data_IF_573718173174
#
_entry.id   IF_573718173174
#
_cell.length_a   1.000
_cell.length_b   1.000
_cell.length_c   1.000
_cell.angle_alpha   90.00
_cell.angle_beta   90.00
_cell.angle_gamma   90.00
#
_symmetry.space_group_name_H-M   'P 1'
#
loop_
_entity.id
_entity.type
_entity.pdbx_description
1 polymer ?
#
# COMPACT_ATOMS: atom_id res chain seq x y z
N UNK A 1 -10.42 10.44 -9.69
CA UNK A 1 -10.33 11.16 -8.22
C UNK A 1 -9.56 11.63 -8.14
N UNK A 2 -10.41 12.25 -7.00
CA UNK A 2 -9.05 13.86 -6.79
C UNK A 2 -8.49 13.06 -5.57
N UNK A 3 -7.16 13.50 -5.60
CA UNK A 3 -6.48 13.51 -4.53
C UNK A 3 -6.02 14.59 -3.98
N UNK A 4 -5.88 14.80 -2.37
CA UNK A 4 -5.22 15.96 -2.12
C UNK A 4 -3.53 15.75 -1.11
N UNK A 5 -2.35 15.90 -2.10
CA UNK A 5 -1.38 15.93 -1.84
C UNK A 5 -0.32 16.84 -2.57
N UNK A 6 0.98 17.32 -1.60
CA UNK A 6 1.38 18.64 -1.96
C UNK A 6 2.33 18.10 -3.25
N UNK A 7 2.66 17.35 -3.80
CA UNK A 7 3.14 17.20 -5.03
C UNK A 7 3.43 16.05 -5.46
N UNK A 8 3.06 15.46 -6.99
CA UNK A 8 2.71 14.27 -7.33
C UNK A 8 4.38 13.55 -8.35
N UNK A 9 5.09 14.89 -8.00
CA UNK A 9 6.39 14.54 -8.89
C UNK A 9 7.37 13.49 -7.97
N UNK A 10 6.76 13.72 -6.86
CA UNK A 10 7.83 12.72 -5.95
C UNK A 10 7.38 11.17 -5.99
N UNK A 11 6.52 10.81 -6.76
CA UNK A 11 5.56 9.61 -6.63
C UNK A 11 7.13 8.34 -7.19
N UNK A 12 8.31 8.71 -8.18
CA UNK A 12 8.88 7.43 -8.40
C UNK A 12 9.77 7.49 -7.14
N UNK A 13 10.13 8.38 -6.40
CA UNK A 13 11.06 8.50 -5.27
C UNK A 13 10.75 7.86 -4.51
N UNK A 14 8.98 7.94 -4.16
CA UNK A 14 7.98 7.36 -3.16
C UNK A 14 8.38 5.70 -3.41
N UNK A 15 7.73 5.21 -4.83
CA UNK A 15 7.89 3.95 -4.81
C UNK A 15 9.39 3.45 -5.07
N UNK A 16 10.13 3.56 -4.76
CA UNK A 16 12.07 2.85 -4.72
C UNK A 16 12.10 3.09 -2.81
N UNK A 17 11.27 4.37 -2.45
CA UNK A 17 10.86 3.49 -0.65
C UNK A 17 10.25 2.75 -0.30
N UNK A 18 8.99 2.54 -1.17
CA UNK A 18 7.77 1.47 -0.80
C UNK A 18 8.64 0.16 -0.99
N UNK A 19 9.39 -0.09 -1.88
CA UNK A 19 10.06 -1.60 -2.40
C UNK A 19 11.28 -1.47 -1.21
N UNK A 20 12.18 -0.85 -0.96
CA UNK A 20 12.71 -0.66 0.20
C UNK A 20 12.28 -1.27 1.03
N UNK A 21 11.30 -0.50 2.26
CA UNK A 21 10.32 -1.47 2.55
C UNK A 21 9.75 -2.03 2.90
N UNK A 22 9.47 -2.65 1.64
CA UNK A 22 8.44 -4.01 1.52
C UNK A 22 9.32 -5.33 1.37
N UNK A 23 10.73 -4.96 1.36
CA UNK A 23 11.73 -6.00 1.50
C UNK A 23 12.26 -6.04 2.84
N UNK A 24 11.71 -5.19 4.33
CA UNK A 24 11.84 -5.40 5.36
C UNK A 24 11.00 -5.81 6.09
N UNK A 25 9.39 -6.06 5.72
CA UNK A 25 8.18 -6.36 6.16
C UNK A 25 7.66 -7.96 5.44
N UNK A 26 8.48 -8.77 5.78
CA UNK A 26 8.25 -10.14 4.95
C UNK A 26 6.60 -10.61 5.42
N UNK A 27 6.70 -10.37 6.57
CA UNK A 27 4.69 -10.90 6.65
C UNK A 27 3.62 -10.24 6.15
N UNK A 28 4.00 -9.00 5.84
CA UNK A 28 3.16 -8.26 5.04
C UNK A 28 2.85 -8.82 3.50
N UNK A 29 4.25 -9.19 2.41
CA UNK A 29 4.02 -10.23 2.07
C UNK A 29 3.08 -11.57 1.75
N UNK A 30 3.63 -12.25 2.91
CA UNK A 30 2.81 -13.50 3.31
C UNK A 30 1.54 -13.26 3.24
N UNK A 31 0.86 -12.47 3.79
CA UNK A 31 -0.38 -11.66 3.55
C UNK A 31 -0.81 -11.37 2.59
N UNK A 32 -0.67 -10.66 1.69
CA UNK A 32 -0.47 -10.57 0.10
C UNK A 32 -0.65 -11.32 -0.74
N UNK A 33 0.28 -12.93 -0.66
CA UNK A 33 0.24 -13.50 -1.16
C UNK A 33 -0.84 -14.67 -1.02
N UNK A 34 -1.49 -14.83 0.27
CA UNK A 34 -2.51 -15.27 0.90
C UNK A 34 -3.73 -14.29 0.26
N UNK A 35 -3.97 -12.95 0.42
CA UNK A 35 -4.71 -12.46 0.27
C UNK A 35 -5.40 -12.11 -1.02
N UNK A 36 -4.62 -12.61 -1.97
CA UNK A 36 -4.43 -12.38 -3.73
C UNK A 36 -5.74 -13.66 -4.17
N UNK A 37 -5.74 -14.40 -3.58
CA UNK A 37 -6.33 -16.03 -4.15
C UNK A 37 -7.54 -15.70 -2.83
N UNK A 38 -7.30 -15.76 -1.76
CA UNK A 38 -8.47 -15.45 -1.03
C UNK A 38 -9.71 -14.39 -1.46
N UNK A 39 -9.33 -13.38 -1.82
CA UNK A 39 -9.57 -11.78 -1.74
C UNK A 39 -10.74 -11.49 -0.46
N UNK A 40 -10.26 -11.28 0.75
CA UNK A 40 -10.94 -11.65 1.86
C UNK A 40 -11.75 -10.46 2.31
N UNK A 41 -11.32 -9.24 1.97
CA UNK A 41 -11.38 -7.58 1.52
C UNK A 41 -12.23 -7.18 0.39
N UNK A 42 -13.05 -8.12 -0.32
CA UNK A 42 -13.95 -7.90 -1.91
C UNK A 42 -15.17 -7.39 -1.01
N UNK A 43 -15.34 -6.14 -2.03
CA UNK A 43 -16.93 -5.51 -1.17
C UNK A 43 -16.78 -4.73 -0.17
N UNK A 44 -15.74 -4.44 0.65
CA UNK A 44 -15.50 -3.91 1.55
C UNK A 44 -14.76 -2.70 1.80
N UNK A 45 -15.28 -1.62 1.79
CA UNK A 45 -15.20 -0.42 1.97
C UNK A 45 -14.06 0.13 3.27
N UNK A 46 -13.10 0.67 3.07
CA UNK A 46 -12.03 0.39 4.00
C UNK A 46 -11.87 2.04 4.32
N UNK A 47 -11.80 2.50 5.61
CA UNK A 47 -11.14 3.83 5.95
C UNK A 47 -10.21 4.10 6.72
N UNK A 48 -8.89 4.72 7.04
CA UNK A 48 -8.07 4.84 7.90
C UNK A 48 -7.40 6.21 7.94
N UNK A 49 -7.19 6.29 9.12
CA UNK A 49 -6.65 7.56 10.09
C UNK A 49 -5.40 7.32 10.24
N UNK A 50 -3.99 7.24 9.91
CA UNK A 50 -3.01 6.93 10.19
C UNK A 50 -1.50 8.09 9.46
N UNK A 51 -0.61 7.68 9.82
CA UNK A 51 0.61 8.45 9.86
C UNK A 51 1.06 8.23 8.22
N UNK A 52 0.75 9.37 6.97
CA UNK A 52 1.34 9.03 5.75
C UNK A 52 2.32 9.88 5.11
#
# INVERSE_FOLDING_TARGET
MANDIKDAGLAQKGNSRIQWADSMMPVLGLIRNRFTEEQPLKGIKIAACLHV
#
